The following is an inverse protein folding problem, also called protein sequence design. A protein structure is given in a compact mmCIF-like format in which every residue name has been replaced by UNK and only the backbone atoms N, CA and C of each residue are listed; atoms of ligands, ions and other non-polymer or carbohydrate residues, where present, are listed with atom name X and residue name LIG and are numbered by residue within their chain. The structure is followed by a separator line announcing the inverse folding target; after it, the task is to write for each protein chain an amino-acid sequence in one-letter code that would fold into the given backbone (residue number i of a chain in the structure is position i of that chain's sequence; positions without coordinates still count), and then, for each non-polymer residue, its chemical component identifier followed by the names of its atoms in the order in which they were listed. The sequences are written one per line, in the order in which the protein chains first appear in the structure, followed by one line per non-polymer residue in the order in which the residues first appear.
data_IF_225031734436
#
_entry.id   IF_225031734436
#
_cell.length_a   1.000
_cell.length_b   1.000
_cell.length_c   1.000
_cell.angle_alpha   90.00
_cell.angle_beta   90.00
_cell.angle_gamma   90.00
#
_symmetry.space_group_name_H-M   'P 1'
#
loop_
_entity.id
_entity.type
_entity.pdbx_description
1 polymer ?
#
# COMPACT_ATOMS: atom_id res chain seq x y z
N UNK A 1 3.66 -7.09 -14.96
CA UNK A 1 4.21 -6.96 -13.83
C UNK A 1 2.79 -5.93 -12.87
N UNK A 2 3.34 -5.72 -11.76
CA UNK A 2 1.56 -5.75 -10.85
C UNK A 2 2.23 -5.74 -9.41
N UNK A 3 1.52 -4.22 -8.96
CA UNK A 3 1.82 -3.87 -7.60
C UNK A 3 0.46 -3.66 -7.20
N UNK A 4 0.34 -4.60 -5.56
CA UNK A 4 -1.19 -4.34 -4.97
C UNK A 4 -1.06 -3.43 -4.24
N UNK A 5 -1.40 -2.35 -3.82
CA UNK A 5 -1.49 -1.37 -2.68
C UNK A 5 -3.47 -2.15 -1.70
N UNK A 6 -2.86 -2.61 -0.38
CA UNK A 6 -4.02 -3.03 0.50
C UNK A 6 -3.55 -1.99 1.58
N UNK A 7 -4.57 -1.06 1.74
CA UNK A 7 -5.04 -0.04 2.94
C UNK A 7 -6.39 -0.07 3.54
N UNK A 8 -6.59 0.78 4.35
CA UNK A 8 -8.12 0.76 5.00
C UNK A 8 -8.65 2.34 4.76
N UNK A 9 -9.61 2.55 4.15
CA UNK A 9 -10.24 3.80 4.17
C UNK A 9 -10.07 4.50 5.23
N UNK A 10 -10.38 4.12 6.42
CA UNK A 10 -10.43 4.80 7.74
C UNK A 10 -9.48 3.98 9.02
N UNK A 11 -9.82 4.39 9.94
CA UNK A 11 -9.23 4.05 11.30
C UNK A 11 -9.99 3.42 12.04
N UNK A 12 -11.54 3.40 11.92
CA UNK A 12 -12.60 2.51 12.28
C UNK A 12 -13.11 2.97 13.81
N UNK A 13 -12.03 4.58 14.57
CA UNK A 13 -12.81 4.55 15.65
C UNK A 13 -11.79 3.78 16.89
N UNK A 14 -10.69 2.70 16.12
CA UNK A 14 -9.83 2.20 16.77
C UNK A 14 -8.79 3.30 17.57
N UNK A 15 -8.10 2.74 18.79
CA UNK A 15 -7.42 3.24 19.47
C UNK A 15 -5.65 3.17 18.44
N UNK A 16 -5.07 4.37 18.70
CA UNK A 16 -3.71 4.67 18.30
C UNK A 16 -2.97 5.10 18.65
N UNK A 17 -1.82 4.63 19.25
CA UNK A 17 -0.85 5.06 20.65
C UNK A 17 -0.05 6.79 19.89
N UNK A 18 0.01 6.71 18.66
CA UNK A 18 0.67 7.85 17.63
C UNK A 18 -0.01 8.93 17.30
N UNK A 19 0.45 9.94 18.38
CA UNK A 19 -0.74 11.56 17.83
C UNK A 19 -1.06 11.27 16.19
N UNK A 20 -2.14 11.82 15.38
CA UNK A 20 -1.78 11.84 14.20
C UNK A 20 -0.62 13.23 14.11
N UNK A 21 -0.14 13.16 12.78
CA UNK A 21 1.05 14.92 12.64
C UNK A 21 -0.31 15.95 11.89
N UNK A 22 0.05 16.90 12.66
CA UNK A 22 -0.49 18.30 12.01
C UNK A 22 0.32 18.64 11.05
N UNK A 23 -0.29 18.83 9.70
CA UNK A 23 0.75 18.99 8.51
C UNK A 23 -0.13 20.29 7.83
N UNK A 24 -1.16 20.51 7.85
CA UNK A 24 -1.96 21.63 7.42
C UNK A 24 -3.88 21.56 8.26
N UNK A 25 -4.28 22.54 7.40
CA UNK A 25 -5.83 23.15 8.31
C UNK A 25 -6.73 21.69 8.49
N UNK A 26 -6.52 20.51 8.26
CA UNK A 26 -7.57 19.43 8.91
C UNK A 26 -5.77 18.29 9.41
N UNK A 27 -5.08 18.51 9.07
CA UNK A 27 -3.90 17.33 9.51
C UNK A 27 -4.02 16.09 9.23
N UNK A 28 -3.21 14.99 9.69
CA UNK A 28 -3.74 13.43 9.14
C UNK A 28 -4.40 13.17 10.08
N UNK A 29 -5.03 12.04 9.60
CA UNK A 29 -6.11 10.86 10.49
C UNK A 29 -4.96 9.90 11.23
N UNK A 30 -6.15 9.33 12.26
CA UNK A 30 -5.51 8.15 13.36
C UNK A 30 -4.42 7.29 11.73
N UNK A 31 -3.39 6.51 12.21
CA UNK A 31 -2.45 5.43 11.48
C UNK A 31 -3.30 4.82 10.77
N UNK A 32 -3.60 4.37 9.33
CA UNK A 32 -4.22 2.75 9.10
C UNK A 32 -2.89 1.88 8.50
N UNK A 33 -3.43 0.80 8.58
CA UNK A 33 -1.66 0.02 8.23
C UNK A 33 -2.17 0.24 6.31
N UNK A 34 -1.05 -0.32 6.16
CA UNK A 34 -0.26 -0.40 4.56
C UNK A 34 0.20 -1.45 4.11
N UNK A 35 -0.11 -2.23 3.29
CA UNK A 35 0.50 -3.11 2.99
C UNK A 35 0.76 -3.17 1.27
N UNK A 36 2.03 -3.34 0.79
CA UNK A 36 2.53 -3.26 -0.55
C UNK A 36 2.89 -4.61 -1.01
N UNK A 37 2.20 -5.40 -2.44
CA UNK A 37 2.89 -6.36 -2.66
C UNK A 37 2.98 -6.78 -4.31
N UNK A 38 4.51 -7.27 -4.19
CA UNK A 38 4.69 -7.43 -5.74
C UNK A 38 6.10 -7.95 -5.93
N UNK A 39 6.22 -8.61 -6.98
CA UNK A 39 7.34 -9.17 -7.33
C UNK A 39 9.30 -8.64 -7.08
N UNK A 40 8.57 -6.97 -7.41
CA UNK A 40 9.57 -6.29 -6.88
C UNK A 40 9.50 -5.80 -5.19
N UNK A 41 8.69 -5.62 -4.60
CA UNK A 41 8.73 -5.20 -3.14
C UNK A 41 9.49 -6.24 -2.28
N UNK A 42 10.36 -5.63 -1.22
CA UNK A 42 11.67 -6.01 -0.77
C UNK A 42 11.37 -7.18 0.28
N UNK A 43 11.96 -8.32 0.25
CA UNK A 43 11.12 -9.22 1.08
C UNK A 43 11.60 -8.61 2.85
N UNK A 44 10.38 -9.11 3.27
CA UNK A 44 10.17 -9.11 4.61
C UNK A 44 10.71 -7.46 5.42
N UNK A 45 10.49 -6.57 4.62
CA UNK A 45 10.93 -5.07 4.92
C UNK A 45 9.54 -4.40 5.63
N UNK A 46 9.53 -3.67 6.54
CA UNK A 46 8.99 -2.62 7.16
C UNK A 46 9.48 -1.58 6.81
N UNK A 47 8.77 -0.37 6.20
CA UNK A 47 9.14 0.72 5.87
C UNK A 47 8.70 1.64 6.88
N UNK A 48 9.46 2.64 7.57
CA UNK A 48 8.65 3.57 8.49
C UNK A 48 8.81 5.34 7.76
N UNK A 49 9.68 4.92 6.63
CA UNK A 49 8.47 6.48 5.48
C UNK A 49 7.09 6.72 5.91
N UNK A 50 6.86 8.10 6.24
CA UNK A 50 5.68 8.91 6.33
C UNK A 50 4.93 8.17 4.63
N UNK A 51 3.75 7.75 5.06
CA UNK A 51 2.94 7.29 4.20
C UNK A 51 1.83 7.80 4.36
N UNK A 52 0.51 8.60 4.03
CA UNK A 52 -0.54 9.03 3.72
C UNK A 52 -1.44 8.56 2.80
N UNK A 53 -2.83 9.30 2.15
CA UNK A 53 -3.70 8.46 1.40
C UNK A 53 -3.32 9.12 0.01
N UNK A 54 -2.53 10.27 0.08
CA UNK A 54 -2.23 10.93 -1.66
C UNK A 54 -0.64 10.27 -1.99
N UNK A 55 -0.16 9.51 -1.15
CA UNK A 55 1.26 9.05 -1.00
C UNK A 55 1.13 8.00 -2.57
N UNK A 56 0.14 6.88 -2.28
CA UNK A 56 -0.86 5.70 -3.65
C UNK A 56 -0.69 6.81 -5.03
N UNK A 57 -1.21 8.01 -4.46
CA UNK A 57 -1.86 8.83 -5.77
C UNK A 57 -0.21 9.15 -6.63
N UNK A 58 0.60 9.87 -5.77
CA UNK A 58 2.21 9.75 -5.89
C UNK A 58 2.89 9.01 -6.77
N UNK A 59 2.72 7.70 -6.08
CA UNK A 59 3.58 6.35 -6.24
C UNK A 59 2.85 6.15 -8.23
N UNK A 60 1.54 6.70 -8.54
CA UNK A 60 0.51 6.17 -9.49
C UNK A 60 1.14 7.22 -10.37
N UNK A 61 1.62 8.60 -9.97
CA UNK A 61 1.81 9.91 -10.95
C UNK A 61 3.41 10.02 -11.34
N UNK A 62 4.15 9.16 -10.65
CA UNK A 62 5.16 8.85 -10.67
C UNK A 62 5.66 7.74 -11.51
N UNK A 63 4.97 7.16 -11.46
CA UNK A 63 5.12 5.57 -12.30
C UNK A 63 4.81 5.49 -13.85
N UNK A 64 3.55 6.80 -13.81
CA UNK A 64 2.90 7.32 -15.37
C UNK A 64 3.53 8.18 -16.11
N UNK A 65 4.23 9.09 -14.96
CA UNK A 65 5.03 10.25 -15.50
C UNK A 65 3.66 11.59 -15.59
N UNK A 66 3.06 11.28 -14.76
CA UNK A 66 1.69 12.31 -14.56
C UNK A 66 1.86 13.25 -14.19
N UNK A 67 2.03 14.79 -15.17
CA UNK A 67 1.85 15.58 -14.76
C UNK A 67 1.54 17.10 -15.81
N UNK A 68 0.91 18.27 -14.38
CA UNK A 68 1.47 18.00 -13.25
C UNK A 68 0.49 17.40 -12.72
N UNK A 69 1.26 17.52 -10.93
CA UNK A 69 0.90 16.86 -10.37
C UNK A 69 -1.18 17.31 -9.80
N UNK A 70 -2.08 16.61 -9.49
CA UNK A 70 -3.36 16.67 -9.45
C UNK A 70 -3.63 17.74 -8.39
N UNK A 71 -3.28 17.35 -7.28
CA UNK A 71 -3.31 18.71 -6.29
C UNK A 71 -1.77 19.33 -5.48
N UNK A 72 -2.06 20.28 -4.29
CA UNK A 72 -0.54 20.24 -3.82
C UNK A 72 -0.35 18.97 -2.58
N UNK A 73 -1.12 18.21 -2.34
CA UNK A 73 -1.13 17.20 -1.42
C UNK A 73 -0.47 16.05 -1.77
N UNK A 74 -0.81 15.57 -2.91
CA UNK A 74 -0.05 14.55 -3.72
C UNK A 74 1.23 15.08 -4.46
N UNK A 75 1.61 16.53 -4.67
CA UNK A 75 2.68 16.34 -4.92
C UNK A 75 4.18 16.78 -3.97
N UNK A 76 3.39 17.26 -2.47
CA UNK A 76 3.91 16.97 -1.10
C UNK A 76 4.13 15.41 -0.74
N UNK A 77 3.48 14.31 -0.92
CA UNK A 77 3.46 13.10 -0.34
C UNK A 77 4.73 12.20 -0.76
N UNK A 78 5.02 11.51 0.19
CA UNK A 78 6.03 10.47 0.01
C UNK A 78 5.52 9.31 -0.92
N UNK A 79 6.74 9.45 -2.42
CA UNK A 79 5.79 8.27 -3.20
C UNK A 79 6.40 6.86 -3.04
N UNK A 80 6.03 6.20 -2.02
CA UNK A 80 6.55 4.61 -1.46
C UNK A 80 7.33 4.15 -2.27
N UNK A 81 8.49 4.57 -2.84
CA UNK A 81 9.31 3.83 -3.37
C UNK A 81 10.15 3.15 -2.81
N UNK A 82 10.34 3.41 -1.63
CA UNK A 82 11.31 2.42 -0.79
C UNK A 82 10.36 1.41 -0.14
N UNK A 83 9.93 0.79 -0.90
CA UNK A 83 8.87 -0.45 -0.49
C UNK A 83 9.21 -1.25 -1.98
N UNK A 84 10.27 -1.09 -2.77
CA UNK A 84 10.64 -1.67 -4.09
C UNK A 84 11.87 -1.40 -4.23
N UNK A 85 12.76 -3.02 -4.71
CA UNK A 85 13.87 -2.80 -5.38
C UNK A 85 13.43 -3.43 -6.73
N UNK A 86 13.53 -1.97 -7.89
CA UNK A 86 13.11 -2.66 -8.76
C UNK A 86 14.20 -3.10 -9.88
N UNK A 87 16.09 -3.11 -9.35
CA UNK A 87 17.28 -3.61 -9.58
C UNK A 87 17.17 -5.14 -9.92
N UNK A 88 16.24 -5.66 -8.50
CA UNK A 88 16.35 -7.41 -8.11
C UNK A 88 15.41 -8.01 -9.71
N UNK A 89 15.19 -9.28 -9.44
CA UNK A 89 15.10 -9.86 -10.55
C UNK A 89 13.70 -9.85 -10.15
N UNK A 90 12.32 -9.70 -11.00
CA UNK A 90 11.22 -10.08 -10.21
C UNK A 90 11.28 -11.83 -9.05
N UNK A 91 10.66 -11.85 -8.12
CA UNK A 91 10.31 -12.93 -7.34
C UNK A 91 9.37 -14.06 -7.92
N UNK A 92 9.55 -15.30 -8.24
CA UNK A 92 8.63 -15.63 -8.98
C UNK A 92 7.26 -16.06 -7.72
N UNK A 93 6.88 -16.22 -8.01
CA UNK A 93 5.27 -16.59 -7.60
C UNK A 93 5.60 -18.16 -7.03
N UNK A 94 4.62 -18.11 -5.41
CA UNK A 94 4.98 -19.28 -4.66
C UNK A 94 3.40 -19.44 -4.30
N UNK A 95 3.37 -20.43 -5.10
CA UNK A 95 1.62 -20.87 -5.31
C UNK A 95 1.18 -22.18 -3.88
N UNK A 96 0.88 -21.80 -3.01
CA UNK A 96 0.69 -22.75 -2.13
C UNK A 96 -0.62 -23.74 -2.85
N UNK A 97 -0.33 -24.88 -2.17
CA UNK A 97 -0.84 -26.54 -2.95
C UNK A 97 -2.46 -25.53 -2.55
N UNK A 98 -3.09 -26.30 -3.22
CA UNK A 98 -4.43 -26.13 -3.19
C UNK A 98 -5.18 -26.95 -2.08
N UNK A 99 -5.84 -26.36 -1.54
CA UNK A 99 -6.39 -26.66 0.58
C UNK A 99 -7.19 -27.63 0.09
N UNK A 100 -7.37 -28.71 -0.13
CA UNK A 100 -8.32 -30.16 -0.29
C UNK A 100 -9.17 -30.46 1.29
N UNK A 101 -8.48 -29.87 2.17
CA UNK A 101 -8.98 -30.45 3.47
C UNK A 101 -10.24 -29.63 4.26
N UNK A 102 -10.56 -28.90 3.81
CA UNK A 102 -11.69 -27.68 3.44
C UNK A 102 -12.87 -28.58 3.97
N UNK A 103 -13.44 -28.60 5.24
CA UNK A 103 -14.75 -29.27 5.49
C UNK A 103 -15.88 -27.90 5.27
N UNK A 104 -16.69 -28.37 4.21
CA UNK A 104 -17.86 -27.50 4.43
C UNK A 104 -18.52 -27.60 2.56
N UNK A 105 -20.11 -27.07 2.72
CA UNK A 105 -20.67 -27.41 1.38
C UNK A 105 -19.56 -26.52 0.61
N UNK A 106 -19.67 -27.52 -1.05
CA UNK A 106 -18.56 -26.92 -1.60
C UNK A 106 -19.89 -26.21 -2.60
N UNK A 107 -19.70 -24.78 -3.09
CA UNK A 107 -20.36 -24.09 -3.82
C UNK A 107 -20.39 -24.38 -5.04
N UNK A 108 -21.22 -24.73 -6.06
CA UNK A 108 -20.73 -24.98 -7.38
C UNK A 108 -20.04 -23.30 -8.19
N UNK A 109 -19.29 -23.91 -8.79
CA UNK A 109 -18.39 -22.46 -9.52
C UNK A 109 -19.88 -22.64 -10.83
N UNK A 110 -20.21 -21.75 -10.79
CA UNK A 110 -21.46 -21.04 -12.14
C UNK A 110 -20.32 -20.78 -13.20
#
# INVERSE_FOLDING_TARGET
DTAVFITWDDYGGFYDHVPPPDVDRMGFGFRVPLLVISPYTIDGKVSHEEGEFSSVLRFMEDNWNLRPFLTHRDRQATPMLSAFDFSQKPRAPDPLPLRTDCKGPKFPAG
#
